data_IF_358262610120
#
_entry.id   IF_358262610120
#
_cell.length_a   1.000
_cell.length_b   1.000
_cell.length_c   1.000
_cell.angle_alpha   90.00
_cell.angle_beta   90.00
_cell.angle_gamma   90.00
#
_symmetry.space_group_name_H-M   'P 1'
#
loop_
_entity.id
_entity.type
_entity.pdbx_description
1 polymer ?
#
# COMPACT_ATOMS: atom_id res chain seq x y z
N UNK A 1 -24.20 -11.94 -21.59
CA UNK A 1 -22.91 -12.58 -20.83
C UNK A 1 -21.64 -12.77 -21.09
N UNK A 2 -22.34 -13.93 -21.68
CA UNK A 2 -21.09 -15.46 -22.24
C UNK A 2 -20.49 -14.75 -23.58
N UNK A 3 -21.59 -14.18 -24.15
CA UNK A 3 -21.03 -13.40 -25.59
C UNK A 3 -20.34 -12.45 -25.26
N UNK A 4 -19.96 -11.60 -24.47
CA UNK A 4 -18.72 -10.78 -23.73
C UNK A 4 -17.77 -11.19 -23.05
N UNK A 5 -17.71 -12.08 -22.60
CA UNK A 5 -16.41 -12.83 -21.84
C UNK A 5 -15.69 -13.28 -23.36
N UNK A 6 -16.59 -14.25 -24.48
CA UNK A 6 -15.85 -14.67 -25.17
C UNK A 6 -15.41 -13.90 -26.12
N UNK A 7 -15.68 -12.43 -26.69
CA UNK A 7 -15.48 -11.69 -27.34
C UNK A 7 -13.98 -11.16 -26.90
N UNK A 8 -14.16 -10.99 -25.38
CA UNK A 8 -12.72 -10.29 -24.53
C UNK A 8 -11.84 -11.87 -24.93
N UNK A 9 -11.82 -12.79 -24.55
CA UNK A 9 -11.30 -13.89 -25.28
C UNK A 9 -10.63 -14.29 -26.36
N UNK A 10 -11.39 -13.62 -27.24
CA UNK A 10 -10.83 -13.80 -28.57
C UNK A 10 -10.35 -12.56 -29.14
N UNK A 11 -10.38 -11.12 -28.09
CA UNK A 11 -9.75 -10.34 -28.88
C UNK A 11 -8.39 -10.34 -27.83
N UNK A 12 -7.87 -11.28 -26.91
CA UNK A 12 -6.60 -11.00 -26.05
C UNK A 12 -5.83 -11.68 -27.09
N UNK A 13 -6.42 -13.21 -27.44
CA UNK A 13 -5.76 -14.49 -28.22
C UNK A 13 -4.80 -14.08 -29.72
N UNK A 14 -5.59 -12.81 -30.18
CA UNK A 14 -5.06 -11.92 -31.05
C UNK A 14 -3.93 -10.85 -31.48
N UNK A 15 -3.49 -10.46 -30.27
CA UNK A 15 -2.57 -9.43 -29.80
C UNK A 15 -1.56 -10.42 -30.15
N UNK A 16 -0.36 -9.80 -31.14
CA UNK A 16 0.69 -9.80 -30.69
C UNK A 16 1.36 -10.04 -29.44
N UNK A 17 1.97 -11.04 -29.33
CA UNK A 17 2.50 -11.44 -27.68
C UNK A 17 3.79 -10.56 -28.06
N UNK A 18 3.74 -9.24 -27.42
CA UNK A 18 5.13 -8.34 -27.11
C UNK A 18 6.31 -9.13 -26.74
N UNK A 19 7.30 -9.37 -27.68
CA UNK A 19 8.66 -10.20 -26.94
C UNK A 19 8.94 -10.11 -25.97
N UNK A 20 9.02 -11.15 -25.12
CA UNK A 20 9.47 -11.00 -23.58
C UNK A 20 10.21 -10.40 -23.83
N UNK A 21 10.37 -9.28 -22.49
CA UNK A 21 11.28 -7.61 -22.63
C UNK A 21 12.83 -8.46 -21.94
N UNK A 22 13.98 -7.81 -22.82
CA UNK A 22 15.09 -8.21 -22.46
C UNK A 22 15.74 -7.85 -20.67
N UNK A 23 16.69 -9.28 -20.97
CA UNK A 23 17.07 -9.02 -19.29
C UNK A 23 17.81 -7.94 -19.07
N UNK A 24 17.80 -6.72 -19.70
CA UNK A 24 17.86 -5.30 -18.79
C UNK A 24 16.61 -4.07 -19.49
N UNK A 25 15.79 -4.37 -18.35
CA UNK A 25 14.68 -3.33 -18.29
C UNK A 25 15.32 -2.47 -17.58
N UNK A 26 15.70 -0.72 -17.86
CA UNK A 26 15.99 0.40 -17.47
C UNK A 26 15.19 1.02 -16.14
N UNK A 27 14.21 -0.02 -16.24
CA UNK A 27 12.89 0.06 -14.93
C UNK A 27 13.34 -1.23 -13.75
N UNK A 28 14.20 -1.90 -13.70
CA UNK A 28 14.67 -2.92 -12.72
C UNK A 28 14.99 -2.21 -11.29
N UNK A 29 13.70 -1.89 -10.38
CA UNK A 29 13.84 -1.73 -9.14
C UNK A 29 15.04 -2.19 -8.42
N UNK A 30 15.59 -0.85 -8.28
CA UNK A 30 17.34 -0.74 -7.44
C UNK A 30 17.22 -1.14 -6.71
N UNK A 31 17.58 -2.69 -5.76
CA UNK A 31 17.89 -3.30 -4.79
C UNK A 31 18.07 -1.97 -3.70
N UNK A 32 17.56 -2.15 -2.53
CA UNK A 32 17.85 -1.38 -1.95
C UNK A 32 19.36 -1.49 -1.15
N UNK A 33 19.97 -0.79 -1.17
CA UNK A 33 21.70 -1.43 -0.88
C UNK A 33 21.65 -0.93 1.25
N UNK A 34 20.99 -0.96 1.43
CA UNK A 34 20.62 -0.73 3.00
C UNK A 34 19.75 0.19 3.39
N UNK A 35 19.60 -0.02 4.84
CA UNK A 35 18.44 0.73 5.47
C UNK A 35 18.58 2.42 4.91
N UNK A 36 17.72 2.75 4.75
CA UNK A 36 17.64 4.39 4.76
C UNK A 36 16.81 5.43 5.51
N UNK A 37 17.36 6.23 6.64
CA UNK A 37 16.46 6.99 7.54
C UNK A 37 16.65 8.79 6.71
N UNK A 38 15.46 9.25 6.42
CA UNK A 38 15.35 10.64 6.30
C UNK A 38 14.52 10.99 7.12
N UNK A 39 14.63 12.35 8.21
CA UNK A 39 13.59 13.23 8.54
C UNK A 39 13.61 14.75 8.16
N UNK A 40 12.21 14.36 7.94
CA UNK A 40 11.65 15.51 7.14
C UNK A 40 10.67 16.76 8.23
N UNK A 41 11.13 18.18 8.45
CA UNK A 41 10.28 19.05 9.25
C UNK A 41 9.37 19.23 8.02
N UNK A 42 7.89 19.34 8.82
CA UNK A 42 6.71 19.54 8.47
C UNK A 42 6.40 20.94 8.99
N UNK A 43 5.87 21.89 8.04
CA UNK A 43 5.53 23.33 8.27
C UNK A 43 4.66 23.55 9.16
N UNK A 44 4.26 22.27 10.00
CA UNK A 44 2.82 22.22 11.02
C UNK A 44 3.54 23.06 12.32
N UNK A 45 2.48 23.91 13.20
CA UNK A 45 2.48 24.19 14.81
C UNK A 45 1.94 22.92 15.57
N UNK A 46 1.02 22.38 14.67
CA UNK A 46 0.58 21.08 15.31
C UNK A 46 0.98 20.21 15.37
N UNK A 47 1.60 18.86 16.28
CA UNK A 47 2.36 17.85 16.61
C UNK A 47 1.88 17.07 16.78
N UNK A 48 0.53 17.12 17.59
CA UNK A 48 -0.24 16.25 18.37
C UNK A 48 -0.68 14.86 18.18
N UNK A 49 -1.12 14.56 16.51
CA UNK A 49 -1.18 13.54 15.98
C UNK A 49 -0.36 13.49 14.45
N UNK A 50 0.01 12.36 14.20
CA UNK A 50 0.61 12.29 12.94
C UNK A 50 -0.08 11.04 12.24
N UNK A 51 0.58 10.43 11.05
CA UNK A 51 0.26 9.43 10.39
C UNK A 51 1.62 8.30 10.34
N UNK A 52 1.38 6.86 9.98
CA UNK A 52 2.40 6.03 10.07
C UNK A 52 1.99 5.14 8.96
N UNK A 53 3.08 5.46 7.63
CA UNK A 53 2.51 4.57 6.99
C UNK A 53 3.88 3.51 6.43
N UNK A 54 3.37 2.37 6.25
CA UNK A 54 4.04 1.44 5.54
C UNK A 54 3.76 0.87 4.42
N UNK A 55 5.26 0.98 3.76
CA UNK A 55 5.16 0.54 2.18
C UNK A 55 6.03 -0.33 1.87
N UNK A 56 5.31 -1.25 0.86
CA UNK A 56 6.47 -2.25 0.17
C UNK A 56 5.94 -2.27 -1.24
N UNK A 57 7.07 -3.46 -1.91
CA UNK A 57 6.64 -3.90 -3.14
C UNK A 57 5.63 -4.40 -3.36
N UNK A 58 4.38 -4.11 -4.17
CA UNK A 58 3.38 -4.84 -4.71
C UNK A 58 3.48 -6.06 -5.64
N UNK A 59 3.02 -6.75 -6.38
CA UNK A 59 2.63 -7.72 -7.39
C UNK A 59 3.09 -6.72 -8.70
N UNK A 60 4.02 -7.83 -9.74
CA UNK A 60 4.09 -7.33 -10.74
C UNK A 60 2.61 -6.30 -11.24
N UNK A 61 2.21 -5.78 -11.98
CA UNK A 61 1.08 -5.38 -12.37
C UNK A 61 0.41 -6.02 -13.93
N UNK A 62 1.19 -6.98 -14.45
CA UNK A 62 0.63 -7.74 -15.49
C UNK A 62 -0.08 -9.19 -14.77
N UNK A 63 0.52 -8.79 -13.26
CA UNK A 63 0.43 -10.04 -12.33
C UNK A 63 -1.39 -9.54 -11.81
N UNK A 64 -2.44 -10.19 -12.83
CA UNK A 64 -3.51 -9.74 -12.07
C UNK A 64 -4.00 -10.54 -10.86
N UNK A 65 -3.45 -11.86 -10.32
CA UNK A 65 -4.06 -12.55 -9.98
C UNK A 65 -3.86 -12.01 -8.18
N UNK A 66 -2.50 -12.26 -8.55
CA UNK A 66 -1.40 -11.64 -7.01
C UNK A 66 -2.22 -9.92 -6.88
N UNK A 67 -2.74 -9.31 -8.19
CA UNK A 67 -2.86 -8.04 -7.78
C UNK A 67 -4.39 -7.74 -6.88
N UNK A 68 -5.12 -8.53 -7.62
CA UNK A 68 -6.85 -9.06 -6.60
C UNK A 68 -6.22 -9.95 -5.27
N UNK A 69 -5.67 -10.70 -5.64
CA UNK A 69 -4.85 -11.44 -4.07
C UNK A 69 -4.73 -10.32 -3.05
N UNK A 70 -4.08 -9.04 -2.85
CA UNK A 70 -3.65 -8.73 -1.86
C UNK A 70 -4.77 -7.32 -1.96
N UNK A 71 -5.46 -6.93 -2.97
CA UNK A 71 -7.18 -5.85 -2.34
C UNK A 71 -7.81 -7.01 -1.99
N UNK A 72 -7.81 -8.03 -2.01
CA UNK A 72 -8.72 -8.82 -0.68
C UNK A 72 -8.64 -8.74 0.31
N UNK A 73 -7.26 -9.53 0.10
CA UNK A 73 -6.86 -9.83 1.94
C UNK A 73 -6.58 -7.79 2.48
N UNK A 74 -6.54 -6.92 2.06
CA UNK A 74 -6.54 -5.85 2.35
C UNK A 74 -7.88 -5.22 2.75
N UNK A 75 -8.46 -5.64 1.85
CA UNK A 75 -10.13 -5.72 2.40
C UNK A 75 -10.55 -6.07 3.43
N UNK A 76 -10.11 -7.68 3.89
CA UNK A 76 -10.51 -8.31 4.91
C UNK A 76 -9.79 -7.94 5.70
N UNK A 77 -8.81 -6.96 5.88
CA UNK A 77 -7.76 -6.69 6.96
C UNK A 77 -8.39 -5.45 7.59
N UNK A 78 -8.96 -4.31 6.71
CA UNK A 78 -9.63 -3.20 6.97
C UNK A 78 -11.10 -2.71 6.94
N UNK A 79 -11.86 -3.09 5.85
CA UNK A 79 -12.43 -2.47 5.38
C UNK A 79 -13.79 -2.38 6.27
N UNK A 80 -14.05 -2.55 7.81
CA UNK A 80 -14.80 -2.10 8.85
C UNK A 80 -14.33 -2.39 10.17
N UNK A 81 -15.36 -1.96 10.84
CA UNK A 81 -15.05 -1.84 12.46
C UNK A 81 -14.39 -3.43 12.69
N UNK A 82 -14.95 -3.82 12.11
CA UNK A 82 -14.90 -5.65 13.02
C UNK A 82 -13.84 -6.01 11.81
N UNK A 83 -13.61 -5.49 11.33
CA UNK A 83 -11.85 -5.70 10.42
C UNK A 83 -10.95 -6.16 11.53
N UNK A 84 -9.80 -7.26 11.25
CA UNK A 84 -9.01 -7.17 12.28
C UNK A 84 -8.05 -6.45 12.85
N UNK A 85 -7.67 -5.40 11.70
CA UNK A 85 -7.12 -4.21 11.78
C UNK A 85 -7.39 -3.18 12.71
N UNK A 86 -8.80 -2.54 12.29
CA UNK A 86 -9.22 -2.01 13.20
C UNK A 86 -9.68 -2.41 14.32
N UNK A 87 -10.27 -3.61 14.79
CA UNK A 87 -10.52 -4.24 15.99
C UNK A 87 -9.40 -4.31 16.78
N UNK A 88 -7.62 -4.48 16.14
CA UNK A 88 -6.61 -4.49 17.14
C UNK A 88 -6.60 -2.56 17.41
N UNK A 89 -6.11 -1.79 16.75
CA UNK A 89 -5.88 -0.60 16.68
C UNK A 89 -6.71 0.86 17.26
N UNK A 90 -7.94 0.90 16.28
CA UNK A 90 -9.13 1.67 16.03
C UNK A 90 -10.45 1.41 17.08
N UNK A 91 -10.90 -0.02 17.65
CA UNK A 91 -11.63 -0.43 17.92
C UNK A 91 -11.60 -1.03 19.71
N UNK A 92 -10.61 -0.03 20.20
CA UNK A 92 -9.96 -0.55 21.73
C UNK A 92 -10.55 0.88 22.55
N UNK A 93 -10.27 0.82 23.83
CA UNK A 93 -10.28 1.68 24.44
C UNK A 93 -9.82 2.84 24.73
N UNK A 94 -8.24 2.51 24.32
CA UNK A 94 -7.70 3.69 23.93
C UNK A 94 -6.61 3.63 22.52
N UNK A 95 -7.49 3.85 21.67
CA UNK A 95 -6.89 3.81 20.40
C UNK A 95 -5.83 4.09 19.89
N UNK A 96 -4.62 3.27 18.91
CA UNK A 96 -3.24 3.71 18.88
C UNK A 96 -3.43 4.52 17.08
N UNK A 97 -4.54 4.62 16.29
CA UNK A 97 -4.95 5.59 15.19
C UNK A 97 -6.31 5.29 15.43
N UNK A 98 -6.75 6.54 14.48
CA UNK A 98 -8.44 7.18 14.36
C UNK A 98 -8.83 6.38 12.84
N UNK A 99 -8.11 6.14 12.21
CA UNK A 99 -8.25 5.21 11.25
C UNK A 99 -7.38 4.14 10.33
N UNK A 100 -7.33 3.45 9.36
CA UNK A 100 -6.35 2.33 9.05
C UNK A 100 -6.77 2.48 7.26
N UNK A 101 -6.11 2.87 6.10
CA UNK A 101 -6.30 2.90 5.07
C UNK A 101 -5.10 2.17 4.29
N UNK A 102 -5.23 1.99 3.18
CA UNK A 102 -4.63 1.23 2.43
C UNK A 102 -4.63 1.78 0.89
N UNK A 103 -3.20 1.80 -0.06
CA UNK A 103 -3.62 1.86 -1.51
C UNK A 103 -2.73 0.98 -2.03
N UNK A 104 -2.94 0.88 -3.17
CA UNK A 104 -2.39 0.13 -4.44
C UNK A 104 -1.80 0.49 -5.95
N UNK A 105 -0.79 1.45 -5.99
CA UNK A 105 -0.24 1.93 -6.95
C UNK A 105 0.35 1.01 -7.92
N UNK A 106 -0.27 1.07 -8.99
CA UNK A 106 -0.28 0.20 -10.07
C UNK A 106 0.89 0.55 -11.34
N UNK A 107 1.88 1.18 -10.84
CA UNK A 107 3.04 2.20 -11.48
C UNK A 107 3.98 1.27 -11.87
N UNK A 108 4.84 1.70 -12.80
CA UNK A 108 6.00 0.75 -13.45
C UNK A 108 6.48 -0.31 -12.30
N UNK A 109 6.57 0.52 -10.89
CA UNK A 109 6.57 0.04 -10.38
C UNK A 109 6.11 -0.24 -8.87
N UNK A 110 4.83 -1.56 -9.01
CA UNK A 110 3.72 -1.64 -8.07
C UNK A 110 4.33 -1.67 -6.52
N UNK A 111 3.18 -0.21 -6.00
CA UNK A 111 3.43 -0.44 -4.36
C UNK A 111 2.66 -0.82 -3.50
N UNK A 112 2.46 -1.26 -2.16
CA UNK A 112 1.44 -1.47 -1.51
C UNK A 112 1.88 -0.18 -0.37
N UNK A 113 1.03 0.35 0.06
CA UNK A 113 0.92 1.43 1.53
C UNK A 113 -0.42 0.79 2.12
N UNK A 114 -0.19 0.55 3.50
CA UNK A 114 -0.88 0.72 4.77
C UNK A 114 -0.56 1.85 5.45
N UNK A 115 -1.66 2.74 5.55
CA UNK A 115 -1.55 3.58 6.39
C UNK A 115 -2.48 3.92 7.67
N UNK A 116 -1.43 3.89 8.70
CA UNK A 116 -2.32 3.94 10.12
C UNK A 116 -2.54 5.95 10.10
N UNK A 117 -3.83 6.72 10.07
CA UNK A 117 -3.87 7.79 10.40
C UNK A 117 -4.17 8.48 12.20
N UNK A 118 -4.59 9.57 11.69
CA UNK A 118 -4.44 10.44 13.23
C UNK A 118 -3.43 9.41 14.78
N UNK A 119 -2.64 9.20 14.53
CA UNK A 119 -1.67 8.18 15.16
C UNK A 119 -1.37 9.74 16.11
N UNK A 120 -1.49 9.03 17.97
CA UNK A 120 -1.18 10.34 18.44
C UNK A 120 0.16 9.76 19.00
N UNK A 121 0.79 11.29 18.98
CA UNK A 121 2.46 11.81 19.38
C UNK A 121 2.11 12.11 20.74
N UNK A 122 2.84 11.28 21.30
CA UNK A 122 3.24 12.54 22.66
C UNK A 122 5.29 12.64 22.53
N UNK A 123 5.32 14.14 22.33
CA UNK A 123 6.23 14.04 21.97
C UNK A 123 7.89 13.43 22.88
N UNK A 124 9.01 14.29 22.43
CA UNK A 124 10.07 13.73 23.61
C UNK A 124 9.60 14.22 25.20
N UNK A 125 9.89 13.87 25.87
CA UNK A 125 10.05 13.93 27.42
C UNK A 125 10.82 15.10 27.16
N UNK A 126 10.08 16.49 27.30
CA UNK A 126 11.10 17.78 27.78
C UNK A 126 12.22 17.43 28.81
N UNK A 127 13.20 18.03 27.91
CA UNK A 127 14.97 18.06 28.61
C UNK A 127 14.43 18.87 29.84
N UNK A 128 14.58 18.59 30.78
CA UNK A 128 15.17 19.35 31.79
C UNK A 128 13.27 20.83 32.95
N UNK A 129 13.18 20.50 33.64
CA UNK A 129 12.47 21.51 34.60
C UNK A 129 13.21 21.39 36.13
#
# INVERSE_FOLDING_TARGET
EAAALEALHRTCAGMPQAPAPAPDRPFGVTPLTGPKRQTLQFPSQDTSQGSIVYGWRGPETSDTRSTYGVCILMRYLQDNAASPLNQAFVEIPKPWCQEIDWCLTTAVEPNVELMFNAVPYFGEPAEGG
#
